data_IF_549955282454
#
_entry.id   IF_549955282454
#
_cell.length_a   1.000
_cell.length_b   1.000
_cell.length_c   1.000
_cell.angle_alpha   90.00
_cell.angle_beta   90.00
_cell.angle_gamma   90.00
#
_symmetry.space_group_name_H-M   'P 1'
#
loop_
_entity.id
_entity.type
_entity.pdbx_description
1 polymer ?
#
# COMPACT_ATOMS: atom_id res chain seq x y z
N UNK A 1 10.88 -23.26 -16.99
CA UNK A 1 10.45 -23.82 -16.17
C UNK A 1 11.72 -24.23 -14.85
N UNK A 2 11.93 -23.48 -13.61
CA UNK A 2 12.98 -23.92 -12.62
C UNK A 2 13.98 -24.68 -12.79
N UNK A 3 15.19 -24.53 -12.75
CA UNK A 3 16.21 -25.70 -13.28
C UNK A 3 17.28 -26.09 -11.64
N UNK A 4 17.39 -25.15 -10.92
CA UNK A 4 17.86 -25.06 -9.68
C UNK A 4 18.61 -23.67 -9.36
N UNK A 5 19.36 -23.36 -8.60
CA UNK A 5 20.15 -22.09 -7.91
C UNK A 5 21.00 -22.57 -9.06
N UNK A 6 21.58 -21.02 -9.39
CA UNK A 6 22.65 -20.09 -10.48
C UNK A 6 22.34 -21.56 -11.95
N UNK A 7 21.16 -21.76 -12.44
CA UNK A 7 21.03 -22.45 -13.47
C UNK A 7 19.72 -21.70 -14.58
N UNK A 8 20.02 -21.15 -15.89
CA UNK A 8 19.62 -20.59 -16.79
C UNK A 8 18.43 -21.53 -16.48
N UNK A 9 17.31 -21.18 -17.15
CA UNK A 9 16.00 -21.66 -17.44
C UNK A 9 15.86 -22.28 -19.06
N UNK A 10 16.78 -21.44 -19.82
CA UNK A 10 16.94 -21.88 -21.05
C UNK A 10 18.14 -21.17 -21.51
N UNK A 11 19.52 -21.52 -22.14
CA UNK A 11 20.17 -20.77 -22.60
C UNK A 11 20.62 -20.96 -23.86
N UNK A 12 21.06 -20.29 -24.76
CA UNK A 12 21.19 -20.30 -26.06
C UNK A 12 22.73 -19.58 -26.17
N UNK A 13 23.29 -19.34 -27.18
CA UNK A 13 24.62 -18.85 -27.48
C UNK A 13 24.84 -17.29 -26.87
N UNK A 14 24.01 -16.20 -27.09
CA UNK A 14 24.45 -15.07 -26.32
C UNK A 14 22.95 -14.50 -25.48
N UNK A 15 21.72 -15.45 -25.46
CA UNK A 15 20.85 -15.34 -24.35
C UNK A 15 20.85 -16.10 -23.27
N UNK A 16 20.41 -16.28 -22.62
CA UNK A 16 20.36 -17.00 -20.96
C UNK A 16 19.32 -16.08 -20.27
N UNK A 17 18.13 -17.34 -19.98
CA UNK A 17 17.20 -16.95 -19.13
C UNK A 17 16.95 -17.49 -17.55
N UNK A 18 16.91 -16.62 -16.68
CA UNK A 18 16.95 -16.91 -15.65
C UNK A 18 15.74 -16.32 -14.80
N UNK A 19 15.15 -17.34 -13.87
CA UNK A 19 14.09 -17.05 -12.68
C UNK A 19 14.66 -16.27 -11.46
N UNK A 20 13.80 -15.63 -10.77
CA UNK A 20 14.21 -15.46 -9.43
C UNK A 20 13.03 -14.66 -8.61
N UNK A 21 12.65 -15.03 -7.04
CA UNK A 21 12.21 -15.12 -6.20
C UNK A 21 12.68 -13.94 -5.09
N UNK A 22 11.80 -12.64 -4.65
CA UNK A 22 12.07 -11.87 -3.63
C UNK A 22 10.85 -11.82 -2.94
N UNK A 23 11.20 -11.87 -1.39
CA UNK A 23 9.99 -11.76 -0.60
C UNK A 23 10.40 -11.17 0.74
N UNK A 24 9.09 -10.10 0.78
CA UNK A 24 9.35 -8.96 1.87
C UNK A 24 7.82 -9.32 2.62
N UNK A 25 8.23 -9.30 3.93
CA UNK A 25 7.12 -9.28 4.90
C UNK A 25 7.24 -7.97 5.64
N UNK A 26 6.20 -7.35 6.00
CA UNK A 26 5.87 -6.00 6.37
C UNK A 26 5.40 -6.79 7.86
N UNK A 27 6.22 -6.41 8.48
CA UNK A 27 5.95 -6.49 10.01
C UNK A 27 6.54 -5.14 10.96
N UNK A 28 5.86 -3.96 10.82
CA UNK A 28 5.96 -2.51 10.28
C UNK A 28 6.89 -2.54 12.22
N UNK A 29 7.66 -1.67 12.28
CA UNK A 29 8.37 -1.58 13.65
C UNK A 29 7.79 -0.32 13.97
N UNK A 30 6.82 0.25 13.13
CA UNK A 30 6.25 1.70 13.78
C UNK A 30 4.85 1.62 13.58
N UNK A 31 4.06 0.59 14.07
CA UNK A 31 2.45 1.02 13.93
C UNK A 31 2.03 2.08 15.28
N UNK A 32 2.62 3.27 15.40
CA UNK A 32 2.14 3.88 15.86
C UNK A 32 1.01 4.81 16.09
N UNK A 33 0.61 5.49 17.35
CA UNK A 33 -0.57 5.45 17.48
C UNK A 33 -1.19 6.77 16.01
N UNK A 34 -2.77 6.59 15.95
CA UNK A 34 -3.34 6.93 15.12
C UNK A 34 -4.94 7.31 16.02
N UNK A 35 -5.36 8.83 15.76
CA UNK A 35 -6.09 9.11 16.36
C UNK A 35 -7.41 10.33 14.99
N UNK A 36 -8.52 9.79 15.35
CA UNK A 36 -9.29 10.35 14.23
C UNK A 36 -10.64 10.60 15.39
N UNK A 37 -11.31 11.47 14.74
CA UNK A 37 -13.02 11.97 15.15
C UNK A 37 -13.48 12.17 13.39
N UNK A 38 -14.97 11.43 14.03
CA UNK A 38 -16.18 11.37 13.22
C UNK A 38 -17.42 12.30 13.77
N UNK A 39 -17.63 13.43 13.06
CA UNK A 39 -18.55 14.28 13.40
C UNK A 39 -20.12 14.18 12.45
N UNK A 40 -21.05 13.73 12.76
CA UNK A 40 -22.29 13.36 12.13
C UNK A 40 -23.20 14.79 12.54
N UNK A 41 -23.87 14.99 11.10
CA UNK A 41 -24.90 16.52 11.05
C UNK A 41 -26.35 16.24 10.94
N UNK A 42 -26.89 17.12 11.29
CA UNK A 42 -28.18 16.63 11.69
C UNK A 42 -28.97 16.19 10.32
N UNK A 43 -28.52 16.85 8.77
CA UNK A 43 -28.78 17.01 7.38
C UNK A 43 -28.76 15.19 7.15
N UNK A 44 -27.83 14.59 7.70
CA UNK A 44 -27.36 13.39 7.21
C UNK A 44 -25.98 13.03 6.65
N UNK A 45 -25.47 14.23 7.16
CA UNK A 45 -23.89 14.33 6.50
C UNK A 45 -22.58 14.10 7.46
N UNK A 46 -21.43 13.41 7.13
CA UNK A 46 -20.27 13.31 8.08
C UNK A 46 -19.26 14.00 7.76
N UNK A 47 -18.51 14.50 8.87
CA UNK A 47 -17.13 14.89 8.48
C UNK A 47 -16.09 13.79 9.39
N UNK A 48 -15.00 13.59 8.34
CA UNK A 48 -14.01 13.17 9.06
C UNK A 48 -12.98 14.28 9.79
N UNK A 49 -11.83 13.88 10.76
CA UNK A 49 -10.76 14.87 11.37
C UNK A 49 -10.32 13.68 11.55
N UNK A 50 -9.13 14.02 10.96
CA UNK A 50 -7.67 12.66 10.58
C UNK A 50 -6.65 13.30 9.94
N UNK A 51 -5.76 13.57 10.16
CA UNK A 51 -4.30 14.37 9.65
C UNK A 51 -3.75 13.62 8.78
N UNK A 52 -4.57 13.07 7.70
CA UNK A 52 -3.94 12.45 6.26
C UNK A 52 -3.49 12.95 5.47
N UNK A 53 -2.32 13.00 5.67
CA UNK A 53 -1.55 13.35 3.98
C UNK A 53 -1.46 12.15 2.41
N UNK A 54 -2.14 12.71 1.74
CA UNK A 54 -2.05 12.30 0.57
C UNK A 54 -0.81 12.09 -0.17
N UNK A 55 -0.57 11.20 -1.12
CA UNK A 55 0.73 11.24 -1.69
C UNK A 55 0.30 10.29 -3.01
N UNK A 56 -0.58 10.16 -3.42
CA UNK A 56 -1.08 9.05 -4.09
C UNK A 56 -1.30 7.53 -4.14
N UNK A 57 -1.38 7.13 -3.22
CA UNK A 57 -1.77 6.24 -2.38
C UNK A 57 -3.68 6.07 -1.99
N UNK A 58 -4.02 6.71 -2.14
CA UNK A 58 -5.38 6.94 -2.13
C UNK A 58 -6.39 6.65 -0.81
N UNK A 59 -5.75 6.53 0.44
CA UNK A 59 -5.66 6.75 1.90
C UNK A 59 -7.16 7.36 1.73
N UNK A 60 -7.17 9.15 1.89
CA UNK A 60 -8.48 9.75 1.91
C UNK A 60 -9.36 9.11 1.65
N UNK A 61 -9.21 8.53 0.19
CA UNK A 61 -11.03 7.98 -0.63
C UNK A 61 -11.54 6.66 0.43
N UNK A 62 -10.41 5.54 0.83
CA UNK A 62 -10.38 4.41 1.59
C UNK A 62 -11.42 4.87 2.86
N UNK A 63 -10.54 5.99 3.46
CA UNK A 63 -11.18 6.20 5.10
C UNK A 63 -12.58 6.50 4.67
N UNK A 64 -13.05 7.24 3.39
CA UNK A 64 -14.23 7.92 3.35
C UNK A 64 -14.69 6.44 2.95
N UNK A 65 -14.93 5.79 2.52
CA UNK A 65 -16.08 4.32 2.06
C UNK A 65 -15.65 3.55 3.45
N UNK A 66 -14.59 3.77 4.40
CA UNK A 66 -14.74 2.99 5.57
C UNK A 66 -15.63 3.49 6.63
N UNK A 67 -15.27 4.78 6.43
CA UNK A 67 -16.67 6.19 7.51
C UNK A 67 -17.91 5.32 7.04
N UNK A 68 -17.97 5.42 5.52
CA UNK A 68 -19.25 5.52 4.72
C UNK A 68 -20.16 4.18 5.03
N UNK A 69 -19.44 2.79 4.69
CA UNK A 69 -19.91 1.30 5.34
C UNK A 69 -20.29 1.34 6.66
N UNK A 70 -19.36 2.05 7.98
CA UNK A 70 -19.71 2.09 9.08
C UNK A 70 -21.24 2.77 9.05
N UNK A 71 -21.68 4.27 8.73
CA UNK A 71 -22.85 4.80 9.11
C UNK A 71 -23.48 4.38 8.21
N UNK A 72 -23.33 3.70 7.17
CA UNK A 72 -24.25 3.43 5.84
C UNK A 72 -24.85 4.14 5.06
N UNK A 73 -23.74 5.65 4.82
CA UNK A 73 -24.22 6.49 3.99
C UNK A 73 -23.52 6.52 2.82
N UNK A 74 -24.04 7.77 1.36
CA UNK A 74 -23.57 7.50 0.75
C UNK A 74 -22.07 8.57 0.84
N UNK A 75 -20.96 7.79 -0.19
CA UNK A 75 -19.77 8.46 -0.33
C UNK A 75 -19.61 9.93 -0.25
N UNK A 76 -20.55 10.50 -0.79
CA UNK A 76 -20.92 11.92 -1.13
C UNK A 76 -20.86 12.78 -0.05
N UNK A 77 -21.82 12.54 0.92
CA UNK A 77 -22.28 12.58 1.88
C UNK A 77 -20.90 12.96 3.52
N UNK A 78 -19.90 12.27 3.10
CA UNK A 78 -18.84 12.41 3.77
C UNK A 78 -18.02 13.24 2.91
N UNK A 79 -17.55 13.88 3.89
CA UNK A 79 -16.17 14.71 3.92
C UNK A 79 -15.01 14.53 5.06
N UNK A 80 -13.76 14.83 4.49
CA UNK A 80 -12.72 14.72 5.28
C UNK A 80 -11.73 16.56 5.08
N UNK A 81 -11.30 16.73 6.78
CA UNK A 81 -10.62 17.57 6.87
C UNK A 81 -9.38 17.60 5.54
N UNK A 82 -8.89 19.23 5.23
CA UNK A 82 -7.48 19.27 4.86
C UNK A 82 -6.64 18.46 6.17
N UNK A 83 -5.51 17.91 5.56
CA UNK A 83 -4.00 17.47 7.00
C UNK A 83 -3.51 19.14 7.35
N UNK A 84 -4.17 19.01 8.62
CA UNK A 84 -3.76 19.76 9.19
C UNK A 84 -3.59 19.50 11.24
N UNK A 85 -2.35 19.82 11.30
CA UNK A 85 -2.14 19.44 12.95
C UNK A 85 -2.92 20.38 14.00
N UNK A 86 -3.00 21.63 13.24
CA UNK A 86 -4.39 22.27 14.65
C UNK A 86 -5.47 22.11 14.38
N UNK A 87 -6.25 21.22 13.70
CA UNK A 87 -7.58 20.87 13.75
C UNK A 87 -7.98 19.45 13.98
N UNK A 88 -6.81 18.81 13.60
CA UNK A 88 -7.15 17.23 13.51
C UNK A 88 -6.27 16.38 14.65
N UNK A 89 -7.05 15.36 15.44
CA UNK A 89 -5.86 14.76 16.18
C UNK A 89 -4.67 14.24 16.05
N UNK A 90 -4.13 13.51 17.04
CA UNK A 90 -2.84 12.91 16.64
C UNK A 90 -2.59 11.82 15.37
N UNK A 91 -1.31 12.21 14.82
CA UNK A 91 -1.51 10.83 13.94
C UNK A 91 0.17 11.00 13.54
N UNK A 92 0.28 10.18 13.64
CA UNK A 92 1.96 9.86 13.56
C UNK A 92 2.30 9.90 11.95
N UNK A 93 1.65 9.88 11.07
CA UNK A 93 1.65 9.55 9.07
C UNK A 93 1.60 8.38 8.63
N UNK A 94 1.94 8.60 7.45
CA UNK A 94 1.96 7.45 6.69
C UNK A 94 3.79 6.95 6.23
N UNK A 95 3.61 5.51 7.20
CA UNK A 95 4.82 4.75 6.81
C UNK A 95 4.80 3.42 7.55
N UNK A 96 5.54 2.28 6.82
CA UNK A 96 5.49 1.03 7.39
C UNK A 96 4.41 0.23 6.52
N UNK A 97 3.42 1.07 5.91
CA UNK A 97 1.96 0.70 4.85
C UNK A 97 1.32 0.65 6.07
N UNK A 98 1.09 1.22 7.26
CA UNK A 98 0.10 0.78 8.38
C UNK A 98 -1.37 1.93 8.16
N UNK A 99 -1.31 2.74 6.88
CA UNK A 99 -2.45 3.85 6.53
C UNK A 99 -3.71 2.98 6.97
N UNK A 100 -3.72 1.73 6.15
CA UNK A 100 -5.30 1.06 5.89
C UNK A 100 -5.76 0.62 7.18
N UNK A 101 -4.47 -0.05 8.03
CA UNK A 101 -4.86 -0.89 9.24
C UNK A 101 -4.77 0.33 10.33
N UNK A 102 -3.98 0.75 10.63
CA UNK A 102 -3.60 1.98 12.21
C UNK A 102 -4.90 3.00 12.00
N UNK A 103 -4.65 3.73 10.78
CA UNK A 103 -5.22 4.77 10.67
C UNK A 103 -6.75 4.37 10.37
N UNK A 104 -7.30 3.40 9.37
CA UNK A 104 -8.33 3.33 8.89
C UNK A 104 -9.12 2.21 10.30
N UNK A 105 -8.47 1.93 11.75
CA UNK A 105 -9.06 1.40 12.56
C UNK A 105 -9.41 2.64 13.91
N UNK A 106 -8.65 3.51 13.83
CA UNK A 106 -8.98 4.83 13.97
C UNK A 106 -10.15 5.00 13.82
N UNK A 107 -10.37 5.29 12.24
CA UNK A 107 -11.56 6.26 11.69
C UNK A 107 -13.05 5.49 11.82
N UNK A 108 -12.65 3.69 11.41
CA UNK A 108 -13.66 2.95 11.64
C UNK A 108 -14.17 2.60 13.35
N UNK A 109 -13.44 3.04 14.41
CA UNK A 109 -13.98 3.04 15.51
C UNK A 109 -14.85 4.31 15.84
N UNK A 110 -14.02 5.98 15.28
CA UNK A 110 -14.46 7.23 15.82
C UNK A 110 -15.94 6.88 14.78
N UNK A 111 -16.40 6.48 13.92
CA UNK A 111 -17.46 6.39 13.03
C UNK A 111 -18.60 5.49 13.89
N UNK A 112 -18.14 4.12 14.15
CA UNK A 112 -18.79 3.46 15.66
C UNK A 112 -18.98 4.08 16.72
N UNK A 113 -18.24 4.89 17.55
CA UNK A 113 -18.65 5.85 18.52
C UNK A 113 -19.80 6.52 18.50
N UNK A 114 -19.39 7.62 17.09
CA UNK A 114 -20.33 8.57 16.70
C UNK A 114 -22.29 8.23 16.12
N UNK A 115 -21.52 6.87 15.79
CA UNK A 115 -23.13 6.03 15.42
C UNK A 115 -23.55 5.40 16.51
N UNK A 116 -23.15 5.22 17.91
CA UNK A 116 -23.76 4.60 18.94
C UNK A 116 -24.17 5.57 19.56
N UNK A 117 -23.29 6.84 19.58
CA UNK A 117 -24.16 8.05 20.38
C UNK A 117 -25.27 8.37 19.53
N UNK A 118 -25.70 8.60 18.42
CA UNK A 118 -26.79 8.60 17.22
C UNK A 118 -27.62 7.83 18.05
N UNK A 119 -27.35 6.53 18.07
CA UNK A 119 -28.74 5.64 18.11
C UNK A 119 -29.34 5.91 19.73
N UNK A 120 -28.22 6.00 20.64
CA UNK A 120 -28.63 6.43 22.23
C UNK A 120 -29.33 7.87 22.37
N UNK A 121 -29.36 8.80 21.87
CA UNK A 121 -29.74 9.93 21.83
C UNK A 121 -31.09 9.79 21.17
N UNK A 122 -31.63 8.58 20.28
CA UNK A 122 -32.91 8.84 19.40
C UNK A 122 -33.95 7.10 19.85
N UNK A 123 -33.05 6.71 20.66
CA UNK A 123 -33.73 5.46 20.58
C UNK A 123 -34.86 5.34 21.80
N UNK A 124 -34.91 6.26 22.69
CA UNK A 124 -36.19 6.32 23.32
C UNK A 124 -37.55 7.71 22.72
N UNK A 125 -36.52 8.22 21.55
CA UNK A 125 -38.20 8.40 20.75
C UNK A 125 -38.63 7.15 20.06
N UNK A 126 -37.91 6.81 19.62
CA UNK A 126 -38.48 5.48 18.84
C UNK A 126 -38.96 3.77 19.59
N UNK A 127 -38.86 4.53 21.55
CA UNK A 127 -39.20 3.30 22.34
C UNK A 127 -38.62 1.97 22.30
N UNK A 128 -37.43 1.55 21.76
CA UNK A 128 -36.21 0.43 21.76
C UNK A 128 -35.46 0.95 22.19
N UNK A 129 -34.47 -0.34 22.57
CA UNK A 129 -32.77 -0.25 22.44
C UNK A 129 -32.43 -0.19 20.99
N UNK A 130 -30.82 0.90 21.81
CA UNK A 130 -30.39 1.56 20.60
C UNK A 130 -29.41 0.42 20.01
N UNK A 131 -29.21 -1.37 20.40
CA UNK A 131 -28.94 -2.32 20.20
C UNK A 131 -29.98 -2.93 18.89
N UNK A 132 -31.05 -2.30 19.25
CA UNK A 132 -32.28 -2.46 17.94
C UNK A 132 -32.10 -1.79 16.32
N UNK A 133 -31.23 -0.63 16.65
CA UNK A 133 -31.54 0.42 15.71
C UNK A 133 -30.43 0.10 14.56
N UNK A 134 -30.57 0.34 13.11
CA UNK A 134 -29.65 0.10 11.97
C UNK A 134 -30.14 1.47 11.63
N UNK A 135 -29.01 2.31 10.65
CA UNK A 135 -29.55 3.80 9.61
C UNK A 135 -28.91 3.15 8.68
N UNK A 136 -29.31 3.73 7.64
CA UNK A 136 -29.48 4.32 5.86
C UNK A 136 -29.84 5.07 5.38
N UNK A 137 -28.51 5.92 4.95
CA UNK A 137 -28.92 7.06 4.19
C UNK A 137 -29.80 8.43 4.88
N UNK A 138 -29.03 8.43 6.09
CA UNK A 138 -29.78 9.43 7.24
C UNK A 138 -30.52 9.32 8.04
N UNK A 139 -31.19 7.81 7.45
CA UNK A 139 -32.57 7.44 8.38
C UNK A 139 -31.95 6.18 9.04
N UNK A 140 -32.64 6.71 10.44
CA UNK A 140 -32.22 5.45 11.79
C UNK A 140 -33.65 5.37 11.27
N UNK A 141 -33.56 3.26 11.78
CA UNK A 141 -34.69 2.43 11.53
C UNK A 141 -34.57 1.20 13.09
N UNK A 142 -35.90 0.69 13.24
CA UNK A 142 -35.86 0.02 13.91
C UNK A 142 -36.15 -2.01 13.25
N UNK A 143 -35.07 -2.65 13.92
CA UNK A 143 -34.77 -3.93 13.03
C UNK A 143 -36.07 -4.71 13.07
N UNK A 144 -36.83 -5.18 14.32
CA UNK A 144 -37.89 -5.53 14.58
C UNK A 144 -39.27 -5.03 13.78
N UNK A 145 -38.79 -3.63 13.50
CA UNK A 145 -40.69 -2.64 12.90
C UNK A 145 -40.32 -1.75 12.20
N UNK A 146 -39.59 -2.42 10.52
CA UNK A 146 -39.24 -1.65 10.00
C UNK A 146 -39.48 -0.02 9.41
N UNK A 147 -41.29 -0.28 9.74
CA UNK A 147 -41.92 1.10 9.72
C UNK A 147 -41.62 2.33 10.65
N UNK A 148 -41.44 1.79 11.72
CA UNK A 148 -40.72 2.63 12.62
C UNK A 148 -39.23 3.44 11.83
N UNK A 149 -39.20 4.66 11.88
CA UNK A 149 -38.22 5.68 10.88
C UNK A 149 -37.74 6.87 11.43
N UNK A 150 -36.90 7.34 11.32
CA UNK A 150 -36.47 8.09 11.77
C UNK A 150 -35.47 9.35 11.52
N UNK A 151 -35.85 10.27 10.97
CA UNK A 151 -34.31 10.94 9.85
C UNK A 151 -33.49 11.59 11.23
N UNK A 152 -32.10 11.24 10.88
CA UNK A 152 -31.35 12.12 11.33
C UNK A 152 -31.08 13.39 11.98
N UNK A 153 -31.86 14.32 11.23
CA UNK A 153 -32.47 15.32 11.34
C UNK A 153 -33.06 15.28 12.66
N UNK A 154 -33.55 14.66 13.69
CA UNK A 154 -34.62 14.27 15.06
C UNK A 154 -33.10 14.12 16.04
N UNK A 155 -31.92 14.41 15.66
CA UNK A 155 -30.91 14.94 16.87
C UNK A 155 -30.52 16.33 17.48
N UNK A 156 -31.61 17.21 16.77
CA UNK A 156 -31.77 18.85 16.42
C UNK A 156 -30.75 19.30 15.69
N UNK A 157 -31.10 20.69 14.69
CA UNK A 157 -30.95 21.07 14.16
C UNK A 157 -29.79 21.77 14.27
N UNK A 158 -29.32 22.06 15.66
CA UNK A 158 -28.34 22.86 16.12
C UNK A 158 -27.17 22.02 17.04
N UNK A 159 -27.46 20.79 16.74
CA UNK A 159 -26.34 19.71 17.14
C UNK A 159 -25.61 19.29 16.27
N UNK A 160 -24.44 18.70 16.87
CA UNK A 160 -23.76 17.85 16.12
C UNK A 160 -23.07 16.56 17.33
N UNK A 161 -22.96 15.30 17.05
CA UNK A 161 -22.36 14.45 17.54
C UNK A 161 -21.01 14.14 16.81
N UNK A 162 -20.32 14.12 17.50
CA UNK A 162 -18.68 13.72 17.55
C UNK A 162 -18.44 12.12 18.38
N UNK A 163 -18.12 11.36 17.21
CA UNK A 163 -17.43 10.33 17.99
C UNK A 163 -15.55 10.20 17.93
N UNK A 164 -15.09 9.02 18.55
CA UNK A 164 -13.71 9.78 18.81
C UNK A 164 -13.08 7.84 18.33
N UNK A 165 -12.23 7.80 17.33
CA UNK A 165 -11.35 6.36 17.79
C UNK A 165 -9.91 6.65 17.86
N UNK A 166 -9.32 5.67 18.45
CA UNK A 166 -7.82 5.80 18.80
C UNK A 166 -7.18 4.30 18.60
N UNK A 167 -6.64 4.42 17.66
CA UNK A 167 -5.28 2.80 17.32
C UNK A 167 -4.12 3.20 18.29
N UNK A 168 -3.80 1.91 18.74
CA UNK A 168 -2.39 1.84 19.93
C UNK A 168 -1.94 0.30 19.34
N UNK A 169 -0.58 0.64 19.01
CA UNK A 169 0.46 0.17 18.66
C UNK A 169 -0.13 -1.55 18.72
N UNK A 170 -0.15 -1.88 17.44
CA UNK A 170 -0.38 -3.72 17.25
C UNK A 170 1.11 -4.69 16.53
N UNK A 171 2.21 -4.73 16.74
CA UNK A 171 3.08 -5.46 16.49
C UNK A 171 3.01 -7.12 16.27
N UNK A 172 1.86 -7.55 16.30
CA UNK A 172 1.44 -8.81 16.08
C UNK A 172 0.79 -8.94 14.59
N UNK A 173 0.28 -8.18 14.08
CA UNK A 173 -0.31 -8.49 12.56
C UNK A 173 1.28 -8.33 11.75
N UNK A 174 1.31 -8.99 10.84
CA UNK A 174 1.79 -9.37 9.56
C UNK A 174 1.21 -9.73 8.04
N UNK A 175 1.88 -9.07 7.36
CA UNK A 175 1.63 -9.69 5.93
C UNK A 175 2.81 -9.57 5.43
N UNK A 176 3.13 -10.32 3.92
CA UNK A 176 3.97 -10.72 2.55
C UNK A 176 3.60 -10.11 1.64
N UNK A 177 4.76 -9.81 0.64
CA UNK A 177 4.48 -9.83 -0.75
C UNK A 177 5.98 -11.10 -1.56
N UNK A 178 5.29 -11.98 -2.44
CA UNK A 178 6.17 -13.03 -2.88
C UNK A 178 6.51 -12.05 -4.43
N UNK A 179 7.35 -11.61 -4.94
CA UNK A 179 7.72 -11.11 -6.44
C UNK A 179 8.51 -12.31 -7.19
N UNK A 180 7.63 -12.78 -7.89
CA UNK A 180 8.90 -13.77 -9.10
C UNK A 180 8.96 -13.08 -10.18
N UNK A 181 10.53 -13.36 -10.60
CA UNK A 181 10.80 -12.04 -11.58
C UNK A 181 11.44 -13.86 -12.81
N UNK A 182 11.02 -13.09 -14.19
CA UNK A 182 11.50 -13.70 -15.11
C UNK A 182 12.42 -12.62 -15.79
N UNK A 183 13.78 -13.13 -16.31
CA UNK A 183 14.65 -12.08 -16.99
C UNK A 183 15.46 -12.74 -18.11
N UNK A 184 15.81 -11.82 -19.20
CA UNK A 184 16.78 -12.28 -20.38
C UNK A 184 17.61 -11.69 -20.37
N UNK A 185 19.18 -12.03 -20.23
CA UNK A 185 20.49 -11.60 -20.12
C UNK A 185 20.59 -11.65 -21.52
N UNK A 186 21.46 -10.78 -22.18
CA UNK A 186 22.30 -10.53 -23.16
C UNK A 186 23.62 -10.50 -23.22
N UNK A 187 24.46 -11.90 -22.95
CA UNK A 187 25.91 -12.05 -22.32
C UNK A 187 27.16 -11.70 -23.10
N UNK A 188 26.18 -11.00 -24.44
CA UNK A 188 27.36 -10.31 -25.36
C UNK A 188 27.39 -8.61 -24.91
N UNK A 189 26.53 -8.33 -24.97
CA UNK A 189 26.03 -6.95 -24.61
C UNK A 189 26.04 -6.73 -22.60
N UNK A 190 25.67 -7.47 -22.25
CA UNK A 190 25.28 -7.47 -20.54
C UNK A 190 23.81 -6.78 -20.45
N UNK A 191 22.76 -6.39 -21.17
CA UNK A 191 21.50 -6.13 -21.20
C UNK A 191 20.50 -6.77 -20.65
N UNK A 192 19.87 -6.63 -19.47
CA UNK A 192 18.92 -7.33 -19.00
C UNK A 192 17.02 -7.01 -18.92
N UNK A 193 16.82 -8.01 -19.10
CA UNK A 193 15.54 -7.22 -20.35
C UNK A 193 14.32 -8.12 -18.77
N UNK A 194 13.37 -7.48 -18.68
CA UNK A 194 12.23 -8.29 -17.72
C UNK A 194 11.16 -8.88 -18.67
N UNK A 195 11.05 -9.85 -18.80
CA UNK A 195 10.34 -10.76 -19.52
C UNK A 195 8.77 -10.55 -18.75
N UNK A 196 8.83 -11.26 -17.79
CA UNK A 196 7.49 -12.13 -16.80
C UNK A 196 7.73 -11.30 -15.10
N UNK A 197 6.78 -10.50 -15.04
CA UNK A 197 6.55 -10.25 -13.07
C UNK A 197 5.32 -11.38 -12.87
N UNK A 198 5.42 -12.24 -11.55
CA UNK A 198 4.60 -12.52 -11.01
C UNK A 198 4.40 -12.08 -9.38
N UNK A 199 3.28 -10.87 -8.84
CA UNK A 199 3.61 -10.22 -7.68
C UNK A 199 2.08 -11.71 -6.48
N UNK A 200 2.32 -12.23 -5.47
CA UNK A 200 1.53 -13.10 -4.96
C UNK A 200 1.73 -11.95 -3.60
N UNK A 201 0.33 -12.17 -2.92
CA UNK A 201 -0.08 -11.49 -1.51
C UNK A 201 -1.06 -11.81 -1.52
N UNK A 202 -1.52 -11.90 -0.03
CA UNK A 202 -2.30 -11.74 0.60
C UNK A 202 -3.26 -10.44 1.44
N UNK A 203 -3.89 -9.78 1.05
CA UNK A 203 -4.48 -8.42 1.41
C UNK A 203 -5.45 -8.60 2.63
N UNK A 204 -5.89 -9.55 2.91
CA UNK A 204 -7.09 -9.48 3.64
C UNK A 204 -8.56 -8.82 2.71
N UNK A 205 -9.22 -8.22 2.98
CA UNK A 205 -10.52 -7.51 2.59
C UNK A 205 -9.53 -6.23 1.64
N UNK A 206 -10.17 -6.50 0.06
CA UNK A 206 -9.81 -5.43 -0.59
C UNK A 206 -10.85 -3.93 -0.58
N UNK A 207 -10.35 -3.01 -0.26
CA UNK A 207 -11.00 -1.70 0.22
C UNK A 207 -11.17 -1.24 -1.44
N UNK A 208 -10.47 -1.25 -1.72
CA UNK A 208 -10.27 -0.34 -3.39
C UNK A 208 -9.40 -1.33 -4.31
N UNK A 209 -10.39 -1.77 -5.45
CA UNK A 209 -9.47 -2.81 -6.20
C UNK A 209 -8.51 -1.96 -7.26
N UNK A 210 -9.03 -0.93 -7.88
CA UNK A 210 -8.10 0.17 -8.46
C UNK A 210 -6.88 0.69 -7.81
N UNK A 211 -6.75 1.06 -6.97
CA UNK A 211 -5.77 1.54 -5.58
C UNK A 211 -5.09 0.07 -5.35
N UNK A 212 -5.59 -0.81 -5.20
CA UNK A 212 -4.68 -2.02 -4.94
C UNK A 212 -3.78 -2.17 -6.62
N UNK A 213 -4.58 -2.43 -7.46
CA UNK A 213 -4.16 -2.41 -8.77
C UNK A 213 -3.04 -1.35 -9.46
N UNK A 214 -3.09 -0.43 -9.13
CA UNK A 214 -2.14 0.77 -8.79
C UNK A 214 -1.13 0.80 -8.44
N UNK A 215 -1.20 0.09 -6.97
CA UNK A 215 0.22 -0.10 -5.90
C UNK A 215 0.63 -0.95 -6.44
N UNK A 216 0.21 -1.99 -6.70
CA UNK A 216 0.93 -3.42 -7.26
C UNK A 216 1.60 -3.20 -8.46
N UNK A 217 0.90 -2.24 -9.30
CA UNK A 217 2.15 -2.15 -10.41
C UNK A 217 3.26 -0.73 -10.66
N UNK A 218 2.78 -0.18 -9.26
CA UNK A 218 3.71 0.58 -8.87
C UNK A 218 4.90 0.64 -8.18
N UNK A 219 4.94 -0.82 -8.27
CA UNK A 219 5.89 -1.78 -7.81
C UNK A 219 7.28 -1.89 -8.30
N UNK A 220 6.68 -0.78 -10.10
CA UNK A 220 8.09 -0.82 -11.03
C UNK A 220 9.25 0.08 -10.32
N UNK A 221 8.70 1.28 -10.01
CA UNK A 221 9.40 2.53 -10.40
C UNK A 221 10.25 2.39 -8.71
N UNK A 222 10.80 3.99 -9.05
CA UNK A 222 11.80 3.94 -7.52
C UNK A 222 11.49 3.30 -6.50
N UNK A 223 12.43 2.84 -5.60
CA UNK A 223 12.80 2.10 -4.51
C UNK A 223 12.09 0.25 -4.77
N UNK A 224 11.72 0.30 -6.17
CA UNK A 224 10.97 -1.30 -6.26
C UNK A 224 11.88 -1.89 -7.21
N UNK A 225 11.37 -2.39 -8.60
CA UNK A 225 12.09 -3.42 -9.35
C UNK A 225 13.03 -2.44 -10.49
N UNK A 226 13.27 -1.08 -10.51
CA UNK A 226 14.26 -0.40 -11.45
C UNK A 226 15.44 -0.21 -10.61
N UNK A 227 15.25 0.06 -9.11
CA UNK A 227 16.51 0.14 -8.48
C UNK A 227 17.35 -1.51 -8.19
N UNK A 228 17.16 -2.37 -8.77
CA UNK A 228 17.94 -3.37 -9.39
C UNK A 228 18.13 -2.97 -10.87
N UNK A 229 18.10 -1.96 -11.50
CA UNK A 229 18.24 -2.37 -13.01
C UNK A 229 19.18 -1.07 -13.50
N UNK A 230 18.08 0.27 -12.89
CA UNK A 230 18.49 1.55 -13.56
C UNK A 230 19.33 2.77 -12.50
N UNK A 231 18.49 2.49 -11.24
CA UNK A 231 18.41 3.62 -10.20
C UNK A 231 19.54 3.29 -9.68
N UNK A 232 20.21 4.67 -9.31
CA UNK A 232 21.92 4.72 -8.37
C UNK A 232 22.34 6.12 -8.33
N UNK A 233 22.33 6.40 -7.22
CA UNK A 233 22.86 7.70 -6.84
C UNK A 233 24.75 7.83 -6.52
N UNK A 234 25.19 8.33 -7.87
CA UNK A 234 26.70 8.54 -8.10
C UNK A 234 27.18 9.47 -7.25
N UNK A 235 27.84 9.38 -6.30
CA UNK A 235 28.39 10.46 -5.25
C UNK A 235 29.91 10.38 -5.80
N UNK A 236 30.35 11.77 -6.27
CA UNK A 236 31.75 11.95 -5.74
C UNK A 236 32.74 12.11 -4.53
N UNK A 237 33.23 10.77 -4.38
CA UNK A 237 33.38 10.46 -3.50
C UNK A 237 34.86 11.41 -2.42
N UNK A 238 35.43 12.78 -3.33
CA UNK A 238 35.97 13.05 -2.77
C UNK A 238 35.55 14.72 -2.78
N UNK A 239 34.51 14.91 -3.50
CA UNK A 239 33.81 16.30 -3.00
C UNK A 239 32.28 16.13 -2.15
N UNK A 240 31.83 14.80 -2.02
CA UNK A 240 30.62 14.72 -1.02
C UNK A 240 29.79 15.02 -2.94
N UNK A 241 29.25 15.68 -3.60
CA UNK A 241 28.69 16.34 -4.92
C UNK A 241 27.87 14.74 -5.08
N UNK A 242 26.60 15.02 -5.57
CA UNK A 242 25.70 14.38 -6.48
C UNK A 242 25.96 14.30 -7.64
N UNK A 243 26.59 13.43 -8.57
CA UNK A 243 27.09 13.77 -10.10
C UNK A 243 25.78 13.41 -10.81
N UNK A 244 24.64 13.05 -10.67
CA UNK A 244 23.55 12.70 -11.37
C UNK A 244 22.16 13.17 -10.46
N UNK A 245 22.07 14.30 -10.04
CA UNK A 245 21.30 15.03 -9.13
C UNK A 245 19.86 15.74 -10.48
N UNK A 246 19.89 14.94 -11.31
CA UNK A 246 18.94 15.04 -12.66
C UNK A 246 18.03 14.04 -13.10
N UNK A 247 17.45 14.23 -13.76
CA UNK A 247 16.21 12.85 -14.75
C UNK A 247 16.97 12.47 -15.90
N UNK A 248 17.63 12.95 -16.15
CA UNK A 248 18.70 12.63 -17.42
C UNK A 248 19.20 11.62 -16.97
N UNK A 249 20.53 11.87 -16.11
CA UNK A 249 21.65 10.43 -15.41
C UNK A 249 20.90 9.51 -14.65
N UNK A 250 19.78 10.11 -13.34
CA UNK A 250 19.41 9.36 -12.88
C UNK A 250 18.10 8.40 -13.43
N UNK A 251 18.55 6.86 -13.61
CA UNK A 251 17.93 6.39 -15.23
C UNK A 251 16.34 5.85 -14.43
N UNK A 252 15.41 6.10 -14.69
CA UNK A 252 13.84 5.60 -14.97
C UNK A 252 13.69 4.79 -16.28
N UNK A 253 12.86 3.65 -15.76
CA UNK A 253 12.31 3.20 -16.96
C UNK A 253 11.13 3.83 -17.75
N UNK A 254 11.11 3.42 -19.11
CA UNK A 254 10.01 4.18 -19.98
C UNK A 254 8.56 3.38 -20.34
N UNK A 255 7.61 4.15 -20.16
CA UNK A 255 6.34 3.70 -20.81
C UNK A 255 6.47 2.54 -21.59
N UNK A 256 7.63 2.54 -23.04
CA UNK A 256 7.83 1.47 -23.88
C UNK A 256 8.18 0.14 -23.15
N UNK A 257 9.01 0.25 -22.08
CA UNK A 257 9.70 -1.26 -21.46
C UNK A 257 9.27 -1.20 -20.43
N UNK A 258 7.87 -1.33 -19.97
CA UNK A 258 6.97 -2.25 -18.91
C UNK A 258 6.71 -3.52 -19.45
N UNK A 259 6.90 -4.01 -18.30
CA UNK A 259 7.09 -5.78 -18.54
C UNK A 259 5.23 -5.87 -18.39
N UNK A 260 5.18 -6.97 -18.38
CA UNK A 260 3.91 -7.72 -18.23
C UNK A 260 4.01 -7.99 -16.67
N UNK A 261 3.19 -7.64 -16.01
CA UNK A 261 2.80 -8.16 -13.97
C UNK A 261 1.41 -8.64 -13.96
N UNK A 262 1.47 -9.64 -13.62
CA UNK A 262 0.90 -10.62 -12.78
C UNK A 262 0.11 -10.73 -11.55
N UNK A 263 -0.83 -10.16 -11.20
CA UNK A 263 -1.11 -10.18 -9.47
C UNK A 263 -1.77 -11.36 -9.10
N UNK A 264 -1.50 -11.91 -7.90
CA UNK A 264 -2.07 -12.67 -7.28
C UNK A 264 -2.73 -12.64 -6.02
N UNK A 265 -3.97 -11.97 -6.51
CA UNK A 265 -4.27 -11.53 -4.49
C UNK A 265 -5.13 -12.29 -4.04
N UNK A 266 -4.84 -12.58 -2.86
CA UNK A 266 -5.17 -13.59 -1.92
C UNK A 266 -6.19 -12.74 -0.50
N UNK A 267 -7.43 -12.79 -0.32
CA UNK A 267 -8.12 -12.12 1.04
C UNK A 267 -8.65 -12.66 1.87
N UNK A 268 -7.95 -13.32 2.85
CA UNK A 268 -7.93 -14.62 3.79
C UNK A 268 -8.04 -13.22 5.03
N UNK A 269 -9.12 -13.39 5.53
CA UNK A 269 -9.64 -12.70 6.53
C UNK A 269 -8.30 -11.95 7.81
N UNK A 270 -8.06 -10.94 8.30
CA UNK A 270 -6.74 -10.92 9.14
C UNK A 270 -7.63 -10.70 10.16
N UNK A 271 -6.81 -10.19 11.54
CA UNK A 271 -7.56 -10.18 12.88
C UNK A 271 -7.51 -8.55 12.82
N UNK A 272 -7.47 -7.78 12.14
CA UNK A 272 -7.29 -6.46 12.19
C UNK A 272 -8.06 -5.24 12.75
N UNK A 273 -9.01 -4.87 11.49
CA UNK A 273 -10.03 -3.77 12.37
C UNK A 273 -11.46 -4.66 11.49
N UNK A 274 -12.41 -3.91 11.75
CA UNK A 274 -14.09 -4.50 11.19
C UNK A 274 -13.84 -5.06 9.46
N UNK A 275 -12.95 -4.61 8.66
CA UNK A 275 -12.60 -5.17 7.45
C UNK A 275 -11.77 -5.73 7.15
N UNK A 276 -11.17 -6.33 8.19
CA UNK A 276 -10.23 -7.40 7.91
C UNK A 276 -8.96 -7.08 6.83
N UNK A 277 -8.87 -6.02 6.82
CA UNK A 277 -7.73 -5.12 5.76
C UNK A 277 -6.41 -5.04 6.45
N UNK A 278 -5.23 -4.86 5.87
CA UNK A 278 -4.13 -4.36 5.82
C UNK A 278 -3.32 -3.62 4.89
N UNK A 279 -2.29 -2.84 5.23
CA UNK A 279 -1.74 -2.28 4.05
C UNK A 279 -0.58 -3.05 3.33
N UNK A 280 -0.65 -2.31 1.80
CA UNK A 280 0.86 -3.14 0.80
C UNK A 280 1.57 -2.52 0.38
N UNK A 281 2.04 -1.35 0.68
CA UNK A 281 2.14 0.02 0.23
C UNK A 281 3.93 -0.38 -0.30
N UNK A 282 4.73 -0.40 0.73
CA UNK A 282 6.07 -1.07 0.72
C UNK A 282 6.76 -2.39 -0.01
N UNK A 283 5.52 -3.16 0.76
CA UNK A 283 6.11 -4.61 0.46
C UNK A 283 5.40 -4.78 -0.77
N UNK A 284 4.44 -4.33 -1.81
CA UNK A 284 4.63 -4.33 -2.97
C UNK A 284 6.14 -4.14 -4.10
N UNK A 285 6.54 -3.34 -3.18
CA UNK A 285 7.61 -2.44 -4.19
C UNK A 285 8.95 -3.45 -3.59
N UNK A 286 9.28 -3.30 -2.34
CA UNK A 286 10.58 -4.05 -1.39
C UNK A 286 11.44 -5.47 -1.84
N UNK A 287 10.20 -6.22 -2.47
CA UNK A 287 11.05 -7.60 -2.95
C UNK A 287 11.36 -7.62 -4.52
N UNK A 288 10.85 -6.67 -4.92
CA UNK A 288 11.14 -6.43 -6.42
C UNK A 288 13.39 -6.63 -6.72
N UNK A 289 13.76 -5.43 -5.97
CA UNK A 289 15.12 -5.75 -6.53
C UNK A 289 15.70 -7.24 -6.27
N UNK A 290 15.33 -7.38 -5.11
CA UNK A 290 15.85 -8.85 -5.00
C UNK A 290 15.52 -10.35 -5.54
N UNK A 291 14.22 -10.26 -5.94
CA UNK A 291 14.16 -10.86 -6.91
C UNK A 291 14.68 -10.58 -8.78
N UNK A 292 14.82 -9.55 -9.22
CA UNK A 292 15.93 -9.03 -9.91
C UNK A 292 17.23 -10.20 -10.17
N UNK A 293 18.15 -9.77 -8.72
CA UNK A 293 19.15 -10.24 -8.53
C UNK A 293 19.67 -11.54 -8.40
N UNK A 294 18.29 -11.99 -8.16
CA UNK A 294 18.21 -13.83 -8.07
C UNK A 294 18.36 -14.37 -9.48
N UNK A 295 17.25 -13.65 -10.21
CA UNK A 295 17.10 -14.05 -11.76
C UNK A 295 18.34 -14.00 -12.68
N UNK A 296 18.96 -12.90 -12.80
CA UNK A 296 20.04 -12.56 -13.10
C UNK A 296 21.58 -13.48 -12.66
N UNK A 297 21.27 -13.72 -11.93
CA UNK A 297 22.29 -14.36 -10.96
C UNK A 297 21.88 -16.05 -11.52
N UNK A 298 20.74 -16.21 -11.31
CA UNK A 298 20.34 -17.88 -12.36
C UNK A 298 20.95 -17.83 -13.37
N UNK A 299 20.39 -16.62 -14.22
CA UNK A 299 20.77 -16.53 -15.79
C UNK A 299 21.60 -16.68 -15.91
N UNK A 300 23.01 -16.17 -15.37
CA UNK A 300 24.33 -16.39 -15.36
C UNK A 300 25.10 -17.28 -15.16
N UNK A 301 24.81 -18.32 -13.91
CA UNK A 301 25.54 -19.02 -13.39
C UNK A 301 26.27 -18.66 -12.21
N UNK A 302 26.49 -17.40 -12.09
CA UNK A 302 27.39 -16.78 -10.82
C UNK A 302 26.37 -16.04 -9.76
N UNK A 303 26.52 -15.60 -8.80
CA UNK A 303 26.15 -14.82 -7.85
C UNK A 303 26.20 -13.38 -8.23
N UNK A 304 24.96 -12.52 -8.27
CA UNK A 304 25.76 -11.16 -8.44
C UNK A 304 25.17 -10.68 -7.08
N UNK A 305 25.95 -9.45 -6.40
CA UNK A 305 26.25 -8.74 -5.34
C UNK A 305 25.64 -7.35 -5.21
N UNK A 306 25.87 -6.76 -6.51
CA UNK A 306 25.45 -5.24 -6.41
C UNK A 306 24.65 -4.68 -7.51
N UNK A 307 23.82 -3.90 -6.79
CA UNK A 307 22.64 -3.29 -8.02
C UNK A 307 23.19 -1.82 -8.20
N UNK A 308 22.37 -1.30 -8.72
CA UNK A 308 22.00 -1.77 -10.13
C UNK A 308 22.43 -2.49 -10.91
N UNK A 309 22.13 -4.18 -11.88
CA UNK A 309 22.89 -4.64 -12.45
C UNK A 309 22.96 -4.15 -14.16
N UNK A 310 23.72 -2.83 -14.59
CA UNK A 310 24.34 -2.67 -14.95
C UNK A 310 24.76 -3.27 -16.18
N UNK A 311 24.58 -2.89 -17.55
CA UNK A 311 25.52 -3.73 -18.73
C UNK A 311 27.15 -4.29 -18.46
N UNK A 312 27.65 -3.23 -17.68
CA UNK A 312 28.93 -2.98 -17.29
C UNK A 312 29.03 -4.40 -16.36
N UNK A 313 28.20 -3.98 -15.43
CA UNK A 313 28.75 -5.03 -13.93
C UNK A 313 27.96 -6.63 -14.28
N UNK A 314 27.29 -6.59 -15.75
CA UNK A 314 26.69 -7.98 -16.17
C UNK A 314 27.83 -8.22 -16.59
N UNK A 315 28.41 -7.86 -17.55
CA UNK A 315 29.94 -8.14 -18.15
C UNK A 315 31.09 -9.20 -17.42
N UNK A 316 31.02 -8.03 -16.43
CA UNK A 316 32.32 -7.66 -15.50
C UNK A 316 32.12 -8.86 -14.29
N UNK A 317 30.79 -9.48 -14.24
CA UNK A 317 30.37 -11.03 -13.22
C UNK A 317 30.69 -12.11 -14.58
N UNK A 318 30.77 -12.44 -15.41
CA UNK A 318 31.28 -13.25 -16.58
C UNK A 318 32.38 -12.94 -17.05
N UNK A 319 33.22 -12.16 -16.64
CA UNK A 319 34.95 -11.82 -16.78
C UNK A 319 34.74 -11.50 -18.29
N UNK A 320 34.08 -10.90 -19.23
CA UNK A 320 34.09 -10.17 -20.08
C UNK A 320 35.10 -8.83 -20.14
N UNK A 321 34.82 -8.28 -18.90
CA UNK A 321 35.48 -6.89 -18.73
C UNK A 321 36.11 -6.31 -17.53
N UNK A 322 37.40 -6.66 -17.37
CA UNK A 322 38.40 -6.16 -16.14
C UNK A 322 37.73 -4.73 -15.49
N UNK A 323 38.00 -4.83 -13.95
CA UNK A 323 37.45 -3.42 -13.05
C UNK A 323 38.24 -2.68 -13.54
N UNK A 324 38.24 -1.26 -14.52
CA UNK A 324 39.49 -0.11 -14.42
C UNK A 324 39.82 0.26 -13.02
N UNK A 325 40.95 -0.49 -12.32
CA UNK A 325 41.42 0.66 -11.40
C UNK A 325 41.16 1.87 -11.45
N UNK A 326 40.62 2.68 -10.39
CA UNK A 326 40.87 4.11 -10.62
C UNK A 326 39.15 4.99 -10.20
N UNK A 327 38.77 4.17 -10.46
CA UNK A 327 36.88 5.02 -10.18
C UNK A 327 35.94 4.66 -8.84
N UNK A 328 37.14 4.50 -7.51
CA UNK A 328 36.43 4.64 -6.27
C UNK A 328 36.42 6.30 -5.47
#
# INVERSE_FOLDING_TARGET
KWKGWLKPTTETKSRRIGIGVGVHGNADIGEDASEAYVRLHPDGTAMLFSCITEHGTGQRTNFVKMAAEVLQLPIERISVTPSDSMINPYEFGPAGSRGTYAIGSAIISAAQDAKQKLFELISPALGTDPSNLYTTDGVIFVKDDPGKQISWKAMGIDRTITGYGRFEPDYTLSNCMMTFVEVEVDTETGKVTLKNIVNATDVGQIIDPPGLEGQLNGCLGSGGIDSALFEETILDHKTGHILNANMIDYKWRTFEELPSIKNMVLETPFPSHLFHAVGIGEIATSPGPSAVLMAVSNALGTWIHEYPVTPERVLRAIGKTTQKAGLR
#
